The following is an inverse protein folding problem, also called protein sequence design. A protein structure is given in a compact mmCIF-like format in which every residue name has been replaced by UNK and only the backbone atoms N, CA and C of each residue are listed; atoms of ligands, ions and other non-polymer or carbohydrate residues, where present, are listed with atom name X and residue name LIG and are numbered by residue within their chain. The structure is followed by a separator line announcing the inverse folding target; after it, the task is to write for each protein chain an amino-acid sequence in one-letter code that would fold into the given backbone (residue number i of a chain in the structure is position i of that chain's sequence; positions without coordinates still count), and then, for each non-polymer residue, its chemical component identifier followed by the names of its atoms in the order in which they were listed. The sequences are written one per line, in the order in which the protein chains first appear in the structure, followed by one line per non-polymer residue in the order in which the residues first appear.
data_IF_098581354114
#
_entry.id   IF_098581354114
#
_cell.length_a   1.000
_cell.length_b   1.000
_cell.length_c   1.000
_cell.angle_alpha   90.00
_cell.angle_beta   90.00
_cell.angle_gamma   90.00
#
_symmetry.space_group_name_H-M   'P 1'
#
loop_
_entity.id
_entity.type
_entity.pdbx_description
1 polymer ?
#
# COMPACT_ATOMS: atom_id res chain seq x y z
N UNK A 1 29.62 -12.93 2.54
CA UNK A 1 30.90 -12.83 1.15
C UNK A 1 30.23 -13.36 -0.21
N UNK A 2 28.46 -14.25 -0.24
CA UNK A 2 28.12 -14.51 -1.50
C UNK A 2 26.80 -14.56 -1.76
N UNK A 3 26.77 -13.29 -1.26
CA UNK A 3 25.53 -12.69 -1.72
C UNK A 3 25.18 -12.27 -3.46
N UNK A 4 25.88 -11.87 -3.94
CA UNK A 4 25.19 -10.70 -5.05
C UNK A 4 25.61 -11.87 -6.37
N UNK A 5 25.75 -13.59 -6.43
CA UNK A 5 26.24 -13.99 -7.47
C UNK A 5 24.56 -15.01 -7.93
N UNK A 6 24.05 -14.88 -6.98
CA UNK A 6 22.69 -15.98 -6.70
C UNK A 6 21.04 -14.85 -7.63
N UNK A 7 21.19 -13.61 -7.31
CA UNK A 7 20.37 -13.34 -8.04
C UNK A 7 20.61 -12.91 -9.75
N UNK A 8 21.49 -12.97 -10.09
CA UNK A 8 22.29 -12.68 -11.43
C UNK A 8 21.26 -14.21 -11.86
N UNK A 9 22.30 -15.33 -11.90
CA UNK A 9 22.36 -16.93 -12.15
C UNK A 9 20.45 -17.17 -12.44
N UNK A 10 19.69 -16.37 -11.72
CA UNK A 10 18.47 -17.24 -11.09
C UNK A 10 17.74 -16.30 -12.85
N UNK A 11 18.43 -15.18 -12.89
CA UNK A 11 17.40 -14.35 -13.97
C UNK A 11 17.66 -14.92 -15.37
N UNK A 12 18.89 -15.54 -15.46
CA UNK A 12 19.56 -15.71 -17.02
C UNK A 12 19.17 -17.56 -17.07
N UNK A 13 18.91 -18.16 -15.94
CA UNK A 13 18.70 -19.55 -16.46
C UNK A 13 16.91 -20.04 -16.50
N UNK A 14 16.45 -18.16 -15.82
CA UNK A 14 14.45 -18.69 -16.39
C UNK A 14 14.48 -18.06 -18.25
N UNK A 15 15.19 -17.38 -18.47
CA UNK A 15 14.99 -17.03 -20.17
C UNK A 15 15.54 -18.01 -21.50
N UNK A 16 16.58 -19.00 -20.56
CA UNK A 16 16.93 -19.58 -21.92
C UNK A 16 16.17 -21.30 -21.64
N UNK A 17 15.76 -21.85 -20.26
CA UNK A 17 15.00 -22.54 -20.02
C UNK A 17 13.70 -23.15 -20.47
N UNK A 18 12.82 -21.74 -20.40
CA UNK A 18 11.63 -21.88 -20.37
C UNK A 18 11.03 -21.65 -22.47
N UNK A 19 11.73 -20.66 -23.39
CA UNK A 19 11.75 -21.04 -24.25
C UNK A 19 12.06 -21.75 -25.16
N UNK A 20 12.75 -22.64 -24.85
CA UNK A 20 12.99 -23.99 -26.10
C UNK A 20 12.04 -25.39 -25.18
N UNK A 21 11.62 -25.30 -24.47
CA UNK A 21 10.17 -25.95 -24.09
C UNK A 21 8.99 -25.77 -23.16
N UNK A 22 8.82 -24.44 -23.95
CA UNK A 22 7.12 -24.30 -23.70
C UNK A 22 6.90 -23.66 -24.90
N UNK A 23 7.50 -24.65 -25.86
CA UNK A 23 6.72 -24.22 -27.44
C UNK A 23 5.95 -25.74 -27.70
N UNK A 24 6.01 -26.67 -26.72
CA UNK A 24 5.13 -27.79 -27.72
C UNK A 24 5.16 -28.65 -26.04
N UNK A 25 3.02 -28.44 -25.94
CA UNK A 25 2.69 -28.52 -24.84
C UNK A 25 2.50 -30.36 -25.25
N UNK A 26 3.32 -31.26 -24.25
CA UNK A 26 3.12 -32.33 -23.92
C UNK A 26 1.72 -33.31 -23.58
N UNK A 27 0.87 -34.02 -24.42
CA UNK A 27 -0.38 -34.37 -24.99
C UNK A 27 -0.78 -34.66 -23.53
N UNK A 28 -0.61 -35.08 -22.51
CA UNK A 28 -0.86 -35.43 -21.34
C UNK A 28 -0.30 -35.00 -19.92
N UNK A 29 -0.52 -33.87 -19.70
CA UNK A 29 -0.55 -32.88 -18.38
C UNK A 29 -1.26 -32.07 -18.21
N UNK A 30 -2.41 -32.22 -18.46
CA UNK A 30 -3.66 -31.54 -18.46
C UNK A 30 -4.13 -31.40 -16.68
N UNK A 31 -4.25 -32.34 -15.86
CA UNK A 31 -4.34 -33.04 -14.70
C UNK A 31 -3.08 -33.00 -14.30
N UNK A 32 -3.17 -32.19 -12.49
CA UNK A 32 -1.93 -31.78 -11.78
C UNK A 32 -1.04 -33.16 -11.58
N UNK A 33 -1.66 -34.49 -11.57
CA UNK A 33 -1.54 -35.30 -10.72
C UNK A 33 -0.45 -35.91 -11.71
N UNK A 34 -1.00 -36.00 -13.04
CA UNK A 34 -0.59 -36.56 -14.72
C UNK A 34 1.21 -35.58 -14.76
N UNK A 35 1.00 -34.47 -14.58
CA UNK A 35 2.38 -33.22 -14.57
C UNK A 35 2.95 -34.13 -13.83
N UNK A 36 2.72 -34.23 -12.55
CA UNK A 36 3.87 -34.74 -11.39
C UNK A 36 4.24 -35.98 -11.60
N UNK A 37 3.27 -37.12 -12.25
CA UNK A 37 3.90 -38.30 -12.30
C UNK A 37 4.96 -37.95 -13.95
N UNK A 38 4.52 -37.52 -14.60
CA UNK A 38 5.43 -37.27 -15.82
C UNK A 38 6.68 -36.64 -15.06
N UNK A 39 6.89 -35.64 -14.51
CA UNK A 39 8.17 -34.95 -13.57
C UNK A 39 9.00 -36.25 -13.36
N UNK A 40 8.27 -37.49 -12.00
CA UNK A 40 8.95 -38.15 -10.99
C UNK A 40 9.54 -38.88 -12.55
N UNK A 41 9.02 -39.44 -13.56
CA UNK A 41 9.57 -40.64 -14.04
C UNK A 41 9.85 -40.00 -15.11
N UNK A 42 9.89 -38.96 -15.57
CA UNK A 42 10.82 -38.38 -16.99
C UNK A 42 11.83 -37.15 -16.90
N UNK A 43 11.80 -36.81 -15.72
CA UNK A 43 12.80 -35.56 -15.74
C UNK A 43 13.79 -36.14 -14.54
N UNK A 44 15.03 -36.33 -15.37
CA UNK A 44 16.32 -36.78 -13.92
C UNK A 44 17.05 -35.72 -13.28
N UNK A 45 16.85 -34.39 -13.72
CA UNK A 45 17.63 -33.62 -13.23
C UNK A 45 16.68 -32.09 -13.86
N UNK A 46 16.67 -31.20 -12.93
CA UNK A 46 16.64 -29.70 -13.79
C UNK A 46 15.59 -29.18 -12.66
N UNK A 47 15.24 -27.93 -13.46
CA UNK A 47 14.25 -27.01 -12.38
C UNK A 47 12.17 -27.19 -13.09
N UNK A 48 11.79 -27.48 -12.18
CA UNK A 48 10.78 -27.45 -12.78
C UNK A 48 10.41 -26.30 -12.42
N UNK A 49 9.03 -25.26 -13.37
CA UNK A 49 8.36 -24.12 -12.95
C UNK A 49 6.85 -24.55 -12.88
N UNK A 50 6.36 -24.59 -11.85
CA UNK A 50 4.90 -24.72 -11.94
C UNK A 50 4.02 -23.48 -11.73
N UNK A 51 3.62 -22.84 -11.98
CA UNK A 51 3.44 -21.74 -12.22
C UNK A 51 1.42 -22.07 -11.72
N UNK A 52 1.00 -21.30 -10.79
CA UNK A 52 -0.50 -21.18 -9.88
C UNK A 52 -0.86 -22.54 -9.51
N UNK A 53 0.32 -23.53 -9.04
CA UNK A 53 -0.15 -24.85 -9.03
C UNK A 53 -0.92 -24.82 -7.27
N UNK A 54 -0.85 -23.86 -6.68
CA UNK A 54 -1.08 -23.61 -5.27
C UNK A 54 -2.70 -24.10 -5.15
N UNK A 55 -3.67 -23.94 -6.24
CA UNK A 55 -4.62 -24.35 -6.14
C UNK A 55 -5.15 -25.59 -5.98
N UNK A 56 -3.67 -26.53 -5.84
CA UNK A 56 -3.76 -28.25 -6.37
C UNK A 56 -3.34 -28.33 -4.79
N UNK A 57 -2.66 -27.75 -4.22
CA UNK A 57 -2.43 -28.42 -2.80
C UNK A 57 -2.92 -28.18 -2.18
N UNK A 58 -4.36 -28.25 -2.03
CA UNK A 58 -5.15 -28.60 -1.19
C UNK A 58 -5.70 -30.30 -1.66
N UNK A 59 -5.03 -30.63 -2.20
CA UNK A 59 -5.39 -32.18 -2.81
C UNK A 59 -4.45 -33.02 -1.98
N UNK A 60 -4.58 -33.79 -0.90
CA UNK A 60 -3.59 -34.50 -0.11
C UNK A 60 -2.91 -35.52 -0.78
N UNK A 61 -3.29 -36.16 -2.39
CA UNK A 61 -2.83 -36.94 -3.27
C UNK A 61 -1.31 -35.95 -4.43
N UNK A 62 -2.02 -34.87 -4.49
CA UNK A 62 -0.66 -33.88 -4.97
C UNK A 62 -0.01 -33.79 -4.31
N UNK A 63 -0.62 -33.33 -2.73
CA UNK A 63 0.83 -32.78 -1.79
C UNK A 63 1.54 -33.82 -1.36
N UNK A 64 1.38 -35.35 -1.36
CA UNK A 64 2.10 -36.46 -1.06
C UNK A 64 3.22 -36.64 -2.24
N UNK A 65 2.59 -36.83 -4.05
CA UNK A 65 3.38 -36.50 -4.77
C UNK A 65 4.51 -35.31 -4.75
N UNK A 66 4.27 -33.91 -4.36
CA UNK A 66 5.62 -33.32 -4.42
C UNK A 66 6.26 -33.39 -3.57
N UNK A 67 5.91 -34.03 -2.01
CA UNK A 67 6.87 -34.27 -1.26
C UNK A 67 7.48 -35.64 -1.72
N UNK A 68 7.15 -36.27 -2.34
CA UNK A 68 8.17 -37.93 -2.84
C UNK A 68 8.70 -37.25 -3.97
N UNK A 69 8.54 -36.23 -4.41
CA UNK A 69 9.90 -35.99 -5.58
C UNK A 69 10.92 -34.93 -5.07
N UNK A 70 10.38 -33.92 -3.84
CA UNK A 70 11.71 -33.45 -3.21
C UNK A 70 12.59 -34.29 -2.63
N UNK A 71 11.94 -35.69 -1.91
CA UNK A 71 12.75 -36.51 -0.66
C UNK A 71 13.42 -37.33 -2.05
N UNK A 72 13.01 -37.27 -3.14
CA UNK A 72 13.69 -38.43 -4.27
C UNK A 72 15.09 -37.10 -4.80
N UNK A 73 15.45 -36.13 -4.10
CA UNK A 73 16.84 -35.54 -4.40
C UNK A 73 17.62 -35.81 -4.80
N UNK A 74 18.22 -36.53 -3.71
CA UNK A 74 19.24 -37.06 -3.93
C UNK A 74 19.50 -38.26 -4.87
N UNK A 75 18.40 -38.89 -5.35
CA UNK A 75 18.83 -39.96 -6.98
C UNK A 75 18.52 -39.01 -8.22
N UNK A 76 17.49 -38.05 -7.86
CA UNK A 76 17.15 -37.44 -9.33
C UNK A 76 16.58 -35.97 -8.92
N UNK A 77 18.17 -35.44 -8.69
CA UNK A 77 18.46 -33.86 -8.62
C UNK A 77 17.05 -32.69 -9.49
N UNK A 78 15.56 -32.81 -8.86
CA UNK A 78 14.80 -31.77 -9.81
C UNK A 78 14.41 -31.16 -8.75
N UNK A 79 14.34 -29.66 -9.03
CA UNK A 79 13.40 -28.58 -7.88
C UNK A 79 12.49 -27.91 -8.36
N UNK A 80 11.27 -28.48 -7.77
CA UNK A 80 10.21 -27.90 -8.41
C UNK A 80 10.08 -26.11 -7.60
N UNK A 81 9.79 -25.41 -8.65
CA UNK A 81 9.58 -23.79 -8.26
C UNK A 81 8.26 -23.81 -8.12
N UNK A 82 7.18 -23.48 -7.49
CA UNK A 82 5.79 -22.81 -7.02
C UNK A 82 5.63 -21.59 -7.44
N UNK A 83 5.35 -20.91 -8.01
CA UNK A 83 4.71 -19.38 -8.56
C UNK A 83 3.52 -19.10 -8.31
N UNK A 84 2.80 -18.67 -7.53
CA UNK A 84 1.71 -17.84 -7.03
C UNK A 84 1.78 -16.68 -6.65
N UNK A 85 0.49 -15.70 -6.16
CA UNK A 85 0.29 -14.37 -6.19
C UNK A 85 -0.08 -14.59 -4.45
N UNK A 86 -0.31 -15.70 -3.69
CA UNK A 86 -0.93 -15.84 -2.41
C UNK A 86 -0.54 -17.75 -2.17
N UNK A 87 0.65 -18.14 -1.30
CA UNK A 87 0.95 -19.61 -1.14
C UNK A 87 1.14 -19.99 0.58
N UNK A 88 0.18 -20.74 0.58
CA UNK A 88 0.35 -21.20 2.39
C UNK A 88 1.06 -22.48 2.07
N UNK A 89 2.13 -22.70 2.54
CA UNK A 89 2.52 -24.01 2.39
C UNK A 89 2.14 -25.16 3.00
N UNK A 90 1.79 -26.14 2.58
CA UNK A 90 1.23 -27.30 3.50
C UNK A 90 2.14 -27.76 4.80
N UNK A 91 1.54 -28.11 5.77
CA UNK A 91 2.77 -28.60 6.83
C UNK A 91 3.74 -29.75 6.70
N UNK A 92 3.26 -30.22 5.69
CA UNK A 92 3.88 -31.51 5.21
C UNK A 92 5.13 -31.57 4.12
N UNK A 93 5.24 -29.82 3.76
CA UNK A 93 6.29 -29.50 2.13
C UNK A 93 7.04 -28.85 3.40
N UNK A 94 6.73 -27.78 4.75
CA UNK A 94 7.65 -26.80 5.52
C UNK A 94 9.17 -27.27 5.51
N UNK A 95 9.18 -28.29 5.57
CA UNK A 95 10.40 -28.93 5.96
C UNK A 95 11.27 -28.98 4.78
N UNK A 96 10.58 -28.91 3.77
CA UNK A 96 11.21 -29.55 2.53
C UNK A 96 11.47 -28.10 1.27
N UNK A 97 10.64 -27.38 1.52
CA UNK A 97 10.42 -25.84 0.66
C UNK A 97 10.81 -24.56 1.51
N UNK A 98 11.68 -23.76 0.65
CA UNK A 98 12.34 -22.58 1.12
C UNK A 98 11.24 -21.34 0.63
N UNK A 99 11.03 -20.41 1.23
CA UNK A 99 9.90 -19.28 0.72
C UNK A 99 11.08 -18.36 0.36
N UNK A 100 10.81 -17.95 -0.83
CA UNK A 100 10.84 -16.76 -1.48
C UNK A 100 10.00 -15.63 -2.27
N UNK A 101 9.79 -14.08 -1.47
CA UNK A 101 9.25 -13.45 -1.85
C UNK A 101 10.30 -12.41 -2.49
N UNK A 102 9.50 -12.43 -3.99
CA UNK A 102 9.16 -11.06 -4.96
C UNK A 102 9.36 -9.99 -4.76
N UNK A 103 10.62 -9.19 -4.33
CA UNK A 103 10.68 -7.77 -3.90
C UNK A 103 9.66 -6.66 -4.92
N UNK A 104 9.23 -6.12 -4.73
CA UNK A 104 8.58 -5.40 -5.73
C UNK A 104 9.57 -4.24 -6.29
N UNK A 105 10.23 -3.48 -6.98
CA UNK A 105 10.98 -2.63 -6.96
C UNK A 105 11.08 -0.97 -6.51
N UNK A 106 12.48 -1.15 -6.05
CA UNK A 106 12.76 -0.19 -4.91
C UNK A 106 12.45 1.32 -5.51
N UNK A 107 13.22 2.56 -5.15
CA UNK A 107 13.41 3.47 -5.73
C UNK A 107 14.48 3.73 -6.63
N UNK A 108 15.26 3.17 -6.59
CA UNK A 108 16.48 3.03 -7.51
C UNK A 108 16.30 2.21 -8.53
N UNK A 109 15.31 1.35 -8.67
CA UNK A 109 15.07 0.52 -9.58
C UNK A 109 13.93 1.55 -10.60
N UNK A 110 13.07 2.00 -10.20
CA UNK A 110 11.90 2.92 -10.29
C UNK A 110 12.75 3.87 -11.21
N UNK A 111 13.76 4.87 -10.54
CA UNK A 111 14.20 5.76 -11.14
C UNK A 111 15.28 5.03 -12.82
N UNK A 112 15.74 3.97 -12.56
CA UNK A 112 16.43 3.13 -13.88
C UNK A 112 15.10 2.78 -15.13
N UNK A 113 13.88 2.32 -14.37
CA UNK A 113 12.92 2.28 -15.35
C UNK A 113 12.41 3.31 -15.81
N UNK A 114 12.23 4.34 -15.18
CA UNK A 114 12.19 5.85 -16.04
C UNK A 114 13.05 6.61 -16.96
N UNK A 115 14.17 6.11 -16.56
CA UNK A 115 15.60 6.72 -17.41
C UNK A 115 15.41 6.02 -18.56
N UNK A 116 15.33 4.51 -18.80
CA UNK A 116 14.96 3.89 -19.60
C UNK A 116 13.90 4.45 -20.65
N UNK A 117 12.61 4.56 -19.95
CA UNK A 117 11.56 5.00 -21.02
C UNK A 117 11.84 6.21 -21.32
N UNK A 118 12.05 7.38 -20.69
CA UNK A 118 12.72 8.49 -21.61
C UNK A 118 13.61 8.19 -22.51
N UNK A 119 14.94 7.19 -22.59
CA UNK A 119 15.70 7.21 -23.55
C UNK A 119 15.08 6.33 -24.83
N UNK A 120 13.74 5.54 -24.50
CA UNK A 120 13.33 5.22 -25.68
C UNK A 120 12.07 6.14 -25.85
N UNK A 121 11.49 6.85 -25.26
CA UNK A 121 10.58 7.92 -25.98
C UNK A 121 11.42 9.37 -26.39
N UNK A 122 12.60 9.23 -26.24
CA UNK A 122 13.94 10.71 -27.31
C UNK A 122 14.33 9.68 -28.53
N UNK A 123 14.53 8.32 -28.42
CA UNK A 123 14.78 8.01 -29.78
C UNK A 123 13.85 7.87 -30.90
N UNK A 124 12.34 7.77 -30.29
CA UNK A 124 11.24 7.78 -31.32
C UNK A 124 11.02 9.21 -31.90
N UNK A 125 11.29 10.93 -30.76
CA UNK A 125 10.83 12.03 -30.45
C UNK A 125 12.05 12.85 -30.84
N UNK A 126 12.96 12.11 -31.62
CA UNK A 126 13.63 13.66 -32.71
C UNK A 126 14.63 14.22 -31.40
N UNK A 127 15.21 14.17 -30.42
CA UNK A 127 15.38 14.88 -29.43
C UNK A 127 15.18 15.66 -28.53
N UNK A 128 13.51 15.13 -28.90
CA UNK A 128 12.96 16.51 -27.62
C UNK A 128 13.20 15.83 -26.45
N UNK A 129 12.64 17.08 -25.24
CA UNK A 129 13.46 16.67 -23.82
C UNK A 129 12.21 16.42 -23.28
N UNK A 130 11.59 15.58 -22.71
CA UNK A 130 10.75 15.44 -21.19
C UNK A 130 11.10 16.59 -20.52
N UNK A 131 9.78 17.46 -20.41
CA UNK A 131 9.98 18.73 -19.16
C UNK A 131 9.79 18.32 -18.28
N UNK A 132 10.23 18.12 -16.73
CA UNK A 132 10.28 18.03 -15.97
C UNK A 132 10.88 18.48 -14.82
N UNK A 133 9.98 18.90 -13.40
CA UNK A 133 11.08 19.62 -12.23
C UNK A 133 11.58 18.33 -11.27
N UNK A 134 12.33 18.82 -10.83
CA UNK A 134 12.91 17.79 -9.53
C UNK A 134 11.85 16.87 -8.73
N UNK A 135 11.29 18.20 -7.66
CA UNK A 135 10.58 17.80 -7.27
C UNK A 135 9.24 16.68 -7.28
N UNK A 136 8.64 17.30 -8.40
CA UNK A 136 7.52 16.22 -9.21
C UNK A 136 7.93 14.98 -9.51
N UNK A 137 9.53 14.29 -9.82
CA UNK A 137 10.12 13.82 -10.44
C UNK A 137 10.42 12.65 -9.03
N UNK A 138 10.84 13.48 -7.42
CA UNK A 138 10.92 12.26 -6.60
C UNK A 138 9.56 12.20 -5.76
N UNK A 139 8.60 12.90 -6.24
CA UNK A 139 7.30 12.50 -5.73
C UNK A 139 6.31 10.86 -6.49
N UNK A 140 6.83 11.26 -7.81
CA UNK A 140 6.43 9.98 -9.22
C UNK A 140 7.50 8.90 -8.79
N UNK A 141 8.52 8.64 -8.57
CA UNK A 141 9.23 7.71 -8.03
C UNK A 141 9.05 7.28 -6.64
N UNK A 142 8.47 8.36 -5.66
CA UNK A 142 8.03 7.59 -3.54
C UNK A 142 6.93 6.63 -4.58
N UNK A 143 5.44 7.89 -5.40
CA UNK A 143 4.51 6.48 -5.82
C UNK A 143 4.12 5.57 -6.42
N UNK A 144 5.32 5.53 -7.14
CA UNK A 144 5.56 4.33 -7.85
C UNK A 144 6.02 2.64 -7.42
N UNK A 145 6.56 3.42 -6.01
CA UNK A 145 6.87 2.33 -4.96
C UNK A 145 5.89 1.40 -4.63
N UNK A 146 6.01 0.28 -4.59
CA UNK A 146 5.55 -0.71 -4.14
C UNK A 146 4.52 -1.68 -5.48
N UNK A 147 4.28 -1.09 -6.63
CA UNK A 147 4.12 -1.57 -7.92
C UNK A 147 5.08 -2.75 -8.39
N UNK A 148 4.67 -3.46 -9.30
CA UNK A 148 5.01 -4.34 -10.36
C UNK A 148 5.98 -3.41 -11.45
N UNK A 149 7.52 -4.03 -11.61
CA UNK A 149 8.29 -3.70 -12.55
C UNK A 149 7.24 -2.84 -14.15
N UNK A 150 6.40 -4.11 -14.29
CA UNK A 150 5.71 -3.61 -15.77
C UNK A 150 4.42 -2.70 -15.01
N UNK A 151 3.50 -2.69 -14.49
CA UNK A 151 2.68 -1.42 -14.21
C UNK A 151 3.43 -0.27 -13.73
N UNK A 152 4.87 0.07 -13.42
CA UNK A 152 5.43 1.32 -13.03
C UNK A 152 6.03 1.34 -14.38
N UNK A 153 6.24 0.90 -15.37
CA UNK A 153 6.54 1.10 -16.58
C UNK A 153 5.88 1.33 -17.27
N UNK A 154 4.38 0.68 -17.31
CA UNK A 154 3.14 1.55 -18.09
C UNK A 154 2.89 2.51 -18.04
N UNK A 155 2.34 2.84 -16.05
CA UNK A 155 2.23 4.33 -15.79
C UNK A 155 3.41 5.44 -16.01
N UNK A 156 4.25 5.38 -16.17
CA UNK A 156 5.47 6.10 -16.56
C UNK A 156 5.37 6.35 -18.39
N UNK A 157 5.12 5.29 -18.96
CA UNK A 157 5.37 5.85 -20.62
C UNK A 157 3.34 6.55 -20.45
N UNK A 158 2.90 5.70 -20.27
CA UNK A 158 1.41 7.30 -20.26
C UNK A 158 1.87 8.46 -19.97
N UNK A 159 2.00 8.29 -18.43
CA UNK A 159 2.45 10.37 -17.97
C UNK A 159 3.88 10.89 -18.82
N UNK A 160 4.72 10.11 -19.90
CA UNK A 160 5.17 10.78 -20.74
C UNK A 160 5.12 10.94 -22.38
N UNK A 161 4.11 10.25 -22.64
CA UNK A 161 3.35 9.44 -24.04
C UNK A 161 2.64 10.20 -24.20
N UNK A 162 1.69 10.91 -23.25
CA UNK A 162 0.48 12.14 -23.12
C UNK A 162 0.41 13.71 -23.70
N UNK A 163 2.15 14.48 -22.87
CA UNK A 163 2.19 15.72 -22.97
C UNK A 163 3.10 16.25 -23.31
N UNK A 164 4.42 14.92 -23.12
CA UNK A 164 6.14 15.00 -23.26
C UNK A 164 6.46 16.01 -21.87
N UNK A 165 5.52 15.81 -20.63
CA UNK A 165 5.86 16.35 -19.64
C UNK A 165 5.44 15.22 -18.41
N UNK A 166 6.26 15.45 -17.23
CA UNK A 166 5.67 14.86 -16.18
C UNK A 166 5.68 16.16 -14.98
N UNK A 167 4.05 16.21 -14.85
CA UNK A 167 3.99 17.47 -14.26
C UNK A 167 2.94 16.89 -12.72
N UNK A 168 2.17 17.96 -11.98
CA UNK A 168 1.64 17.25 -10.57
C UNK A 168 0.52 16.33 -10.97
N UNK A 169 -0.42 16.66 -12.18
CA UNK A 169 -1.36 15.98 -12.23
C UNK A 169 -1.01 14.64 -12.96
N UNK A 170 0.09 13.92 -13.44
CA UNK A 170 0.11 12.95 -13.80
C UNK A 170 0.84 11.80 -12.69
N UNK A 171 1.44 12.89 -11.58
CA UNK A 171 1.52 12.38 -10.03
C UNK A 171 0.09 11.83 -9.35
N UNK A 172 -0.67 12.27 -9.57
CA UNK A 172 -2.01 12.17 -8.72
C UNK A 172 -2.52 11.62 -10.28
N UNK A 173 -2.77 11.02 -11.51
CA UNK A 173 -3.46 10.04 -12.02
C UNK A 173 -2.83 8.78 -11.61
N UNK A 174 -1.10 9.04 -11.72
CA UNK A 174 -0.45 7.19 -11.07
C UNK A 174 -0.73 7.16 -9.79
N UNK A 175 -0.82 8.01 -8.50
CA UNK A 175 -1.86 7.53 -7.53
C UNK A 175 -3.06 6.94 -7.54
N UNK A 176 -4.02 7.61 -8.24
CA UNK A 176 -5.45 6.65 -8.42
C UNK A 176 -4.96 5.23 -9.42
N UNK A 177 -4.31 5.41 -10.56
CA UNK A 177 -3.89 3.90 -11.13
C UNK A 177 -3.85 3.23 -10.17
N UNK A 178 -2.41 3.13 -9.46
CA UNK A 178 -2.20 2.37 -8.17
C UNK A 178 -2.94 2.35 -7.10
N UNK A 179 -3.82 2.71 -6.67
CA UNK A 179 -4.98 2.39 -5.97
C UNK A 179 -5.84 1.52 -6.57
N UNK A 180 -6.30 1.79 -7.72
CA UNK A 180 -7.23 1.03 -8.33
C UNK A 180 -6.67 -0.51 -8.68
N UNK A 181 -5.41 -0.94 -8.89
CA UNK A 181 -4.47 -1.91 -8.89
C UNK A 181 -4.70 -2.81 -7.54
N UNK A 182 -4.64 -2.18 -6.37
CA UNK A 182 -4.00 -2.52 -5.01
C UNK A 182 -5.11 -2.86 -4.35
N UNK A 183 -6.52 -1.97 -4.76
CA UNK A 183 -7.60 -2.01 -3.75
C UNK A 183 -8.91 -2.93 -3.97
N UNK A 184 -8.59 -3.98 -3.53
CA UNK A 184 -9.61 -5.25 -4.11
C UNK A 184 -10.83 -5.52 -3.08
N UNK A 185 -11.13 -4.69 -1.91
CA UNK A 185 -11.86 -5.45 -0.68
C UNK A 185 -12.94 -3.98 -0.75
N UNK A 186 -12.94 -3.10 -1.00
CA UNK A 186 -13.81 -1.31 -1.00
C UNK A 186 -13.54 -1.31 0.64
N UNK A 187 -12.94 -1.55 1.49
CA UNK A 187 -12.79 -1.66 3.18
C UNK A 187 -11.96 -0.05 3.24
N UNK A 188 -11.04 0.14 1.98
CA UNK A 188 -10.28 1.29 1.39
C UNK A 188 -10.85 1.96 0.58
N UNK A 189 -11.00 3.84 1.16
CA UNK A 189 -11.08 4.37 -0.29
C UNK A 189 -10.39 5.34 -0.30
N UNK A 190 -9.73 5.88 -2.13
CA UNK A 190 -9.09 7.09 -2.13
C UNK A 190 -10.01 8.19 -2.36
N UNK A 191 -9.67 8.92 -1.09
CA UNK A 191 -9.98 10.49 -1.00
C UNK A 191 -9.21 11.05 -1.77
N UNK A 192 -10.12 12.04 -3.11
CA UNK A 192 -9.69 12.72 -3.74
C UNK A 192 -9.47 14.28 -3.45
N UNK A 193 -10.45 14.46 -2.81
CA UNK A 193 -10.19 16.01 -2.43
C UNK A 193 -9.84 15.76 -1.19
N UNK A 194 -8.02 16.14 -1.24
CA UNK A 194 -7.73 16.95 -0.21
C UNK A 194 -7.45 18.60 -0.02
N UNK A 195 -7.90 18.80 0.58
CA UNK A 195 -7.23 20.34 0.87
C UNK A 195 -6.17 20.05 1.83
N UNK A 196 -5.30 21.76 1.71
CA UNK A 196 -3.96 22.06 2.27
C UNK A 196 -4.34 22.61 3.68
N UNK A 197 -3.64 23.04 4.25
CA UNK A 197 -3.64 23.72 5.66
C UNK A 197 -3.82 25.31 5.39
N UNK A 198 -3.39 25.89 4.43
CA UNK A 198 -3.84 27.00 3.04
C UNK A 198 -5.14 27.14 3.45
N UNK A 199 -6.00 25.84 3.04
CA UNK A 199 -7.32 26.31 2.98
C UNK A 199 -8.26 25.94 4.07
N UNK A 200 -8.38 25.62 5.48
CA UNK A 200 -8.72 25.57 6.18
C UNK A 200 -7.96 26.47 7.64
N UNK A 201 -9.14 26.84 7.99
CA UNK A 201 -9.09 28.19 9.14
C UNK A 201 -8.77 27.37 10.19
N UNK A 202 -8.29 28.13 11.03
CA UNK A 202 -7.78 27.76 12.44
C UNK A 202 -6.26 26.28 12.43
N UNK A 203 -6.27 25.63 13.99
CA UNK A 203 -5.22 24.60 13.83
C UNK A 203 -4.27 25.10 13.40
N UNK A 204 -3.44 25.47 14.08
CA UNK A 204 -2.11 26.49 13.87
C UNK A 204 -1.34 25.52 14.99
N UNK A 205 -1.05 24.84 15.92
CA UNK A 205 -0.80 24.34 16.75
C UNK A 205 -0.54 22.78 15.50
N UNK A 206 -1.43 22.42 15.21
CA UNK A 206 -1.71 21.03 14.34
C UNK A 206 -0.51 21.51 13.14
N UNK A 207 -0.80 22.42 12.67
CA UNK A 207 0.17 22.62 11.49
C UNK A 207 1.41 22.83 11.51
N UNK A 208 1.82 23.93 12.83
CA UNK A 208 3.03 24.02 13.32
C UNK A 208 3.99 22.19 13.74
N UNK A 209 2.95 21.48 14.47
CA UNK A 209 3.12 19.96 14.74
C UNK A 209 3.65 18.87 13.30
N UNK A 210 2.91 19.39 12.31
CA UNK A 210 2.73 18.33 10.97
C UNK A 210 3.94 18.95 9.87
N UNK A 211 4.11 20.07 10.41
CA UNK A 211 5.62 20.80 9.41
C UNK A 211 6.66 20.31 9.99
N UNK A 212 6.78 20.52 11.31
CA UNK A 212 8.04 19.58 11.58
C UNK A 212 8.70 18.00 11.55
N UNK A 213 7.16 17.35 11.29
CA UNK A 213 7.91 15.90 10.80
C UNK A 213 7.54 15.54 9.29
N UNK A 214 7.15 16.65 8.89
CA UNK A 214 6.91 16.03 7.59
C UNK A 214 8.59 15.73 7.04
N UNK A 215 9.65 16.59 7.14
CA UNK A 215 10.44 15.84 7.13
C UNK A 215 11.09 14.57 7.16
N UNK A 216 10.75 13.98 8.29
CA UNK A 216 10.59 12.84 8.94
C UNK A 216 9.72 11.45 8.59
N UNK A 217 8.42 12.18 7.86
CA UNK A 217 7.90 11.17 7.39
C UNK A 217 8.47 11.03 5.78
N UNK A 218 8.66 11.78 5.17
CA UNK A 218 8.92 11.87 3.64
C UNK A 218 10.63 11.37 3.55
N UNK A 219 11.41 11.50 4.30
CA UNK A 219 12.94 11.26 3.85
C UNK A 219 13.20 10.32 4.12
N UNK A 220 13.33 9.15 2.78
CA UNK A 220 14.11 7.88 3.04
C UNK A 220 15.79 8.09 3.07
N UNK A 221 15.89 8.36 4.56
CA UNK A 221 17.46 8.04 4.96
C UNK A 221 17.71 7.63 6.68
N UNK A 222 18.82 7.08 6.20
CA UNK A 222 18.89 6.21 7.92
C UNK A 222 19.58 7.27 8.44
N UNK A 223 18.85 8.11 9.11
CA UNK A 223 19.14 8.78 10.06
C UNK A 223 18.61 8.18 11.76
N UNK A 224 19.16 7.28 11.98
CA UNK A 224 18.95 5.86 13.09
C UNK A 224 18.44 6.71 13.96
N UNK A 225 18.23 7.95 14.25
CA UNK A 225 17.93 8.52 15.85
C UNK A 225 16.52 9.07 15.75
N UNK A 226 15.88 9.34 14.46
CA UNK A 226 14.28 9.78 15.18
C UNK A 226 13.54 8.50 14.27
N UNK A 227 12.28 8.14 15.06
CA UNK A 227 11.32 7.32 14.49
C UNK A 227 10.33 7.92 13.60
N UNK A 228 9.61 7.36 12.84
CA UNK A 228 8.89 7.72 11.67
C UNK A 228 7.75 8.20 12.22
N UNK A 229 7.16 9.44 12.04
CA UNK A 229 5.46 9.50 13.00
C UNK A 229 4.32 8.39 12.80
N UNK A 230 4.14 7.71 13.09
CA UNK A 230 3.23 7.04 13.48
C UNK A 230 1.68 7.35 13.18
N UNK A 231 1.09 8.29 13.87
CA UNK A 231 -0.02 9.05 13.95
C UNK A 231 -0.50 9.68 14.60
N UNK A 232 -2.04 10.32 15.09
CA UNK A 232 -2.47 11.02 15.34
C UNK A 232 -3.88 10.79 15.92
N UNK A 233 -4.46 11.60 16.91
CA UNK A 233 -6.04 11.01 17.38
C UNK A 233 -6.41 12.58 17.40
N UNK A 234 -7.28 12.91 16.65
CA UNK A 234 -8.43 14.31 16.73
C UNK A 234 -9.66 13.59 17.37
N UNK A 235 -9.95 14.38 18.67
CA UNK A 235 -10.67 13.91 19.63
C UNK A 235 -11.29 15.82 19.75
N UNK A 236 -12.77 15.77 19.62
CA UNK A 236 -13.66 17.15 19.70
C UNK A 236 -14.92 16.70 19.46
N UNK A 237 -15.93 17.71 19.62
CA UNK A 237 -17.43 17.83 19.14
C UNK A 237 -17.40 16.89 18.02
N UNK A 238 -18.93 17.28 17.05
CA UNK A 238 -19.14 17.01 15.83
C UNK A 238 -19.47 17.99 15.16
N UNK A 239 -18.99 18.45 14.04
CA UNK A 239 -18.66 19.68 13.17
C UNK A 239 -17.72 20.82 13.27
N UNK A 240 -16.65 19.78 14.26
CA UNK A 240 -15.39 20.94 14.87
C UNK A 240 -14.15 21.22 13.56
N UNK A 241 -14.85 20.35 11.87
CA UNK A 241 -13.72 20.46 11.41
C UNK A 241 -12.72 18.90 11.61
N UNK A 242 -12.79 18.32 12.44
CA UNK A 242 -11.70 16.77 12.24
C UNK A 242 -11.54 16.29 10.72
N UNK A 243 -12.58 16.08 10.20
CA UNK A 243 -12.37 15.42 9.09
C UNK A 243 -11.73 16.12 7.65
N UNK A 244 -12.14 17.68 7.84
CA UNK A 244 -11.46 18.38 7.12
C UNK A 244 -9.66 18.73 7.00
N UNK A 245 -9.46 18.84 8.38
CA UNK A 245 -8.26 18.10 9.26
C UNK A 245 -7.00 17.23 8.78
N UNK A 246 -7.96 15.85 8.57
CA UNK A 246 -7.64 14.35 7.88
C UNK A 246 -6.96 15.04 6.78
N UNK A 247 -7.74 15.59 5.96
CA UNK A 247 -7.49 15.95 4.32
C UNK A 247 -6.56 16.42 4.65
N UNK A 248 -6.48 17.82 4.79
CA UNK A 248 -5.19 18.95 5.07
C UNK A 248 -4.04 18.11 5.32
N UNK A 249 -3.91 17.22 6.33
CA UNK A 249 -2.39 16.56 6.64
C UNK A 249 -2.06 15.66 5.16
N UNK A 250 -2.91 15.45 4.76
CA UNK A 250 -2.25 14.36 2.94
C UNK A 250 -1.41 15.25 2.32
N UNK A 251 -3.12 16.37 2.16
CA UNK A 251 -2.94 17.56 0.92
C UNK A 251 -1.45 18.56 1.31
N UNK A 252 -1.38 18.60 2.50
CA UNK A 252 -0.02 19.29 2.99
C UNK A 252 1.60 18.81 2.57
N UNK A 253 1.17 17.19 3.02
CA UNK A 253 2.17 16.53 2.61
C UNK A 253 2.66 15.88 1.80
N UNK A 254 1.61 15.94 0.49
CA UNK A 254 1.56 15.61 -1.09
C UNK A 254 1.57 14.23 -1.04
N UNK A 255 0.97 13.88 0.02
CA UNK A 255 0.65 12.04 -0.23
C UNK A 255 -0.93 11.33 -0.26
N UNK A 256 -0.64 10.32 -0.77
CA UNK A 256 -2.31 9.95 -0.91
C UNK A 256 -3.07 9.83 0.34
N UNK A 257 -4.91 10.14 0.22
CA UNK A 257 -4.82 10.17 1.25
C UNK A 257 -5.97 8.85 1.22
N UNK A 258 -5.96 8.08 2.19
CA UNK A 258 -6.93 6.76 1.82
C UNK A 258 -7.92 6.58 3.46
N UNK A 259 -9.35 6.52 3.21
CA UNK A 259 -10.54 6.32 4.07
C UNK A 259 -10.67 4.80 4.56
N UNK A 260 -10.79 4.86 5.35
CA UNK A 260 -10.81 3.58 6.27
C UNK A 260 -12.62 3.88 6.78
N UNK A 261 -13.71 2.64 6.07
CA UNK A 261 -14.69 2.09 6.27
C UNK A 261 -15.41 1.30 6.84
N UNK A 262 -15.12 1.04 8.22
CA UNK A 262 -15.86 -0.13 9.12
C UNK A 262 -16.71 -0.57 8.28
N UNK A 263 -17.92 0.33 7.73
CA UNK A 263 -18.98 -0.13 7.58
C UNK A 263 -19.07 -1.00 6.34
N UNK A 264 -17.94 -0.40 5.56
CA UNK A 264 -17.57 -2.37 4.77
C UNK A 264 -16.88 -3.53 5.43
N UNK A 265 -16.66 -3.18 6.15
CA UNK A 265 -15.54 -4.83 6.97
C UNK A 265 -17.04 -5.27 7.74
N UNK A 266 -18.16 -4.95 8.20
CA UNK A 266 -18.96 -5.36 8.74
C UNK A 266 -20.04 -6.22 8.11
N UNK A 267 -20.25 -5.85 6.39
CA UNK A 267 -21.02 -6.22 5.79
C UNK A 267 -20.96 -7.64 5.28
N UNK A 268 -20.45 -8.55 5.28
CA UNK A 268 -19.60 -9.59 4.45
C UNK A 268 -19.68 -10.30 6.30
N UNK A 269 -19.50 -11.94 5.49
CA UNK A 269 -19.81 -13.05 6.31
C UNK A 269 -18.97 -12.75 7.51
N UNK A 270 -19.17 -13.93 8.82
CA UNK A 270 -18.78 -13.78 9.77
C UNK A 270 -17.20 -14.85 9.60
N UNK A 271 -16.15 -14.11 10.03
CA UNK A 271 -15.14 -14.94 9.65
C UNK A 271 -14.26 -14.03 8.76
N UNK A 272 -14.77 -13.49 7.60
CA UNK A 272 -14.11 -12.45 6.56
C UNK A 272 -13.59 -11.19 7.37
N UNK A 273 -14.14 -10.68 8.15
CA UNK A 273 -13.93 -9.57 8.38
C UNK A 273 -12.50 -9.62 9.14
N UNK A 274 -11.93 -10.17 9.61
CA UNK A 274 -10.45 -10.43 10.11
C UNK A 274 -9.53 -10.53 8.89
N UNK A 275 -10.07 -11.16 7.75
CA UNK A 275 -9.14 -11.34 6.94
C UNK A 275 -9.10 -9.75 5.79
N UNK A 276 -10.34 -9.41 5.68
CA UNK A 276 -10.55 -8.06 4.96
C UNK A 276 -9.83 -6.79 5.89
N UNK A 277 -9.76 -6.66 7.03
CA UNK A 277 -8.80 -5.67 7.44
C UNK A 277 -7.25 -5.64 7.50
N UNK A 278 -6.82 -6.80 7.46
CA UNK A 278 -5.11 -7.49 7.20
C UNK A 278 -4.86 -6.65 6.12
N UNK A 279 -6.13 -7.51 4.98
CA UNK A 279 -5.91 -7.12 3.56
C UNK A 279 -6.15 -5.38 3.56
N UNK A 280 -6.65 -4.66 3.77
CA UNK A 280 -7.17 -3.05 3.87
C UNK A 280 -5.45 -2.62 4.61
N UNK A 281 -5.28 -2.96 5.38
CA UNK A 281 -4.11 -2.64 6.38
C UNK A 281 -2.56 -2.97 5.56
N UNK A 282 -2.58 -4.26 4.86
CA UNK A 282 -1.47 -4.47 4.02
C UNK A 282 -1.34 -3.80 2.59
N UNK A 283 -2.41 -3.09 2.19
CA UNK A 283 -3.24 -2.29 0.84
C UNK A 283 -2.75 -1.03 1.38
N UNK A 284 -2.63 -0.58 2.36
CA UNK A 284 -2.31 0.96 3.07
C UNK A 284 -0.26 0.99 3.23
N UNK A 285 0.14 -0.13 3.37
CA UNK A 285 1.44 -0.46 3.74
C UNK A 285 2.11 -0.17 2.27
N UNK A 286 0.93 -0.84 0.76
CA UNK A 286 1.84 -0.71 -0.12
C UNK A 286 1.31 0.22 -0.90
N UNK A 287 0.51 1.06 -0.41
CA UNK A 287 0.46 2.66 -0.86
C UNK A 287 1.02 3.81 0.04
N UNK A 288 1.98 3.20 0.46
CA UNK A 288 3.03 3.97 1.78
C UNK A 288 4.25 5.16 0.48
N UNK A 289 4.28 6.10 0.48
CA UNK A 289 3.90 6.89 1.74
C UNK A 289 2.50 7.24 1.55
N UNK A 290 1.58 7.59 3.05
CA UNK A 290 0.64 7.87 2.45
C UNK A 290 -0.11 8.07 3.95
N UNK A 291 -1.47 8.73 4.00
CA UNK A 291 -2.03 8.77 5.34
C UNK A 291 -3.32 7.86 5.14
N UNK A 292 -3.34 7.42 6.37
CA UNK A 292 -4.78 6.64 6.78
C UNK A 292 -5.35 7.04 7.40
N UNK A 293 -7.00 7.48 6.92
CA UNK A 293 -7.76 8.37 7.42
C UNK A 293 -8.71 7.41 8.02
N UNK A 294 -8.37 7.31 9.47
CA UNK A 294 -9.97 6.39 10.30
C UNK A 294 -10.66 7.79 10.71
N UNK A 295 -12.10 7.57 10.27
CA UNK A 295 -13.38 8.06 10.83
C UNK A 295 -14.32 7.78 12.03
N UNK A 296 -14.30 8.51 12.86
CA UNK A 296 -14.77 8.30 13.71
C UNK A 296 -14.57 6.53 14.59
N UNK A 297 -13.97 6.68 15.08
CA UNK A 297 -12.88 5.62 15.69
C UNK A 297 -13.37 4.38 16.73
N UNK A 298 -14.06 5.51 17.42
CA UNK A 298 -15.04 4.58 18.05
C UNK A 298 -16.56 3.78 17.78
N UNK A 299 -16.91 4.33 16.85
CA UNK A 299 -18.00 3.32 15.87
C UNK A 299 -17.55 1.98 15.48
N UNK A 300 -16.21 1.76 15.35
CA UNK A 300 -15.24 0.29 15.47
C UNK A 300 -15.28 -0.35 16.25
N UNK A 301 -15.26 0.27 17.64
CA UNK A 301 -15.77 -0.23 19.15
C UNK A 301 -17.18 -0.64 19.74
N UNK A 302 -17.72 0.58 19.16
CA UNK A 302 -19.57 0.29 19.73
C UNK A 302 -20.35 -0.48 18.76
N UNK A 303 -19.53 -1.36 17.84
CA UNK A 303 -20.25 -1.87 16.67
C UNK A 303 -21.37 -2.69 17.29
N UNK A 304 -22.68 -1.79 17.75
CA UNK A 304 -23.82 -2.57 18.41
C UNK A 304 -23.97 -4.17 18.53
N UNK A 305 -24.21 -4.26 19.67
CA UNK A 305 -25.31 -5.99 20.08
C UNK A 305 -24.12 -6.85 19.52
N UNK A 306 -22.95 -7.07 19.67
CA UNK A 306 -21.71 -8.04 19.02
C UNK A 306 -21.76 -9.12 19.76
N UNK A 307 -22.79 -10.08 20.00
CA UNK A 307 -22.84 -11.00 20.15
C UNK A 307 -21.50 -12.19 20.06
N UNK A 308 -21.10 -11.64 18.60
CA UNK A 308 -19.73 -12.26 18.44
C UNK A 308 -18.37 -12.03 18.16
N UNK A 309 -18.41 -11.03 19.30
CA UNK A 309 -16.91 -10.29 19.22
C UNK A 309 -16.02 -9.83 18.39
N UNK A 310 -16.72 -9.60 17.35
CA UNK A 310 -15.65 -9.28 16.17
C UNK A 310 -15.29 -8.27 16.18
N UNK A 311 -15.88 -6.78 16.30
CA UNK A 311 -15.79 -5.48 16.57
C UNK A 311 -14.57 -5.67 17.51
N UNK A 312 -13.77 -5.90 18.55
CA UNK A 312 -12.91 -6.36 19.17
C UNK A 312 -11.84 -7.36 18.38
N UNK A 313 -11.98 -7.87 17.93
CA UNK A 313 -11.03 -8.61 16.71
C UNK A 313 -10.64 -7.65 16.01
N UNK A 314 -11.28 -7.24 15.22
CA UNK A 314 -10.90 -5.91 13.82
C UNK A 314 -10.54 -5.17 14.99
N UNK A 315 -10.89 -4.12 15.96
CA UNK A 315 -9.70 -3.54 17.19
C UNK A 315 -8.56 -4.17 17.07
N UNK A 316 -8.42 -5.05 17.80
CA UNK A 316 -7.31 -5.85 18.45
C UNK A 316 -6.00 -5.80 17.02
N UNK A 317 -6.47 -6.39 15.69
CA UNK A 317 -5.63 -6.42 14.52
C UNK A 317 -5.42 -5.22 14.39
N UNK A 318 -6.25 -4.15 14.36
CA UNK A 318 -5.21 -2.67 13.93
C UNK A 318 -4.91 -1.98 15.42
N UNK A 319 -4.98 -2.24 16.34
CA UNK A 319 -3.97 -2.19 17.47
C UNK A 319 -2.64 -2.70 16.90
N UNK A 320 -2.76 -4.17 17.07
CA UNK A 320 -1.39 -5.10 16.85
C UNK A 320 -0.56 -4.22 15.57
N UNK A 321 -1.53 -4.08 14.83
CA UNK A 321 -0.83 -3.41 13.32
C UNK A 321 -0.30 -1.92 13.46
N UNK A 322 -0.61 -1.50 14.33
CA UNK A 322 -0.32 0.52 14.94
C UNK A 322 1.13 0.04 16.09
N UNK A 323 1.22 -0.95 16.23
CA UNK A 323 2.30 -0.87 17.22
C UNK A 323 3.93 -1.63 15.99
N UNK A 324 2.81 -2.72 15.27
CA UNK A 324 4.08 -3.40 14.36
C UNK A 324 4.79 -2.93 13.21
N UNK A 325 3.76 -1.67 12.96
CA UNK A 325 3.90 -0.78 11.68
C UNK A 325 5.01 -0.43 11.69
N UNK A 326 6.29 -0.76 10.27
CA UNK A 326 7.60 -0.02 10.21
C UNK A 326 7.36 0.46 9.00
N UNK A 327 6.33 1.00 8.23
CA UNK A 327 5.82 1.51 6.70
C UNK A 327 5.57 2.42 6.86
N UNK A 328 5.66 3.28 6.13
CA UNK A 328 5.32 5.05 6.01
C UNK A 328 3.77 5.40 5.71
N UNK A 329 3.31 4.71 6.83
CA UNK A 329 1.39 4.86 6.74
C UNK A 329 1.50 5.65 7.81
N UNK A 330 0.94 6.96 7.90
CA UNK A 330 0.59 8.25 8.89
C UNK A 330 -1.23 7.52 9.59
N UNK A 331 -1.10 7.27 10.53
CA UNK A 331 -2.69 7.03 11.02
C UNK A 331 -3.46 8.66 11.54
N UNK A 332 -4.55 8.95 10.97
CA UNK A 332 -4.94 10.11 11.80
C UNK A 332 -7.02 9.26 11.94
N UNK A 333 -6.36 8.96 13.38
CA UNK A 333 -7.80 8.75 13.75
C UNK A 333 -8.78 9.66 14.52
N UNK A 334 -10.29 9.79 14.12
CA UNK A 334 -11.29 10.62 14.37
C UNK A 334 -11.92 10.61 15.38
N UNK A 335 -12.11 10.52 16.38
CA UNK A 335 -13.31 10.40 17.36
C UNK A 335 -14.20 11.77 17.85
N UNK A 336 -15.65 11.75 18.43
CA UNK A 336 -16.24 12.39 18.57
C UNK A 336 -16.37 12.10 20.53
N UNK A 337 -16.40 10.87 21.19
CA UNK A 337 -16.12 10.64 22.62
C UNK A 337 -14.54 10.20 22.87
N UNK A 338 -13.85 10.67 24.05
CA UNK A 338 -12.62 10.24 24.08
C UNK A 338 -13.07 9.38 25.17
N UNK A 339 -14.13 9.03 25.99
CA UNK A 339 -14.35 8.30 26.70
C UNK A 339 -14.81 6.83 26.97
N UNK A 340 -15.73 6.67 25.29
CA UNK A 340 -15.40 5.41 24.53
C UNK A 340 -14.30 4.83 24.20
N UNK A 341 -13.61 5.82 23.90
CA UNK A 341 -11.85 4.84 23.57
C UNK A 341 -11.32 3.70 24.70
N UNK A 342 -10.25 2.82 24.03
CA UNK A 342 -9.74 1.87 24.33
C UNK A 342 -8.93 2.72 25.00
N UNK A 343 -8.17 2.55 26.28
CA UNK A 343 -6.86 3.05 26.53
C UNK A 343 -6.01 2.64 25.81
N UNK A 344 -5.93 1.49 25.06
CA UNK A 344 -5.11 1.15 24.33
C UNK A 344 -4.39 1.60 23.00
N UNK A 345 -5.22 2.57 22.55
CA UNK A 345 -5.13 3.32 21.49
C UNK A 345 -4.38 4.41 22.00
N UNK A 346 -4.67 4.81 23.01
CA UNK A 346 -3.87 6.40 23.21
C UNK A 346 -2.39 5.95 23.92
N UNK A 347 -2.08 4.74 23.65
CA UNK A 347 -0.79 4.22 24.29
C UNK A 347 0.58 4.72 23.93
N UNK A 348 1.91 5.34 23.98
CA UNK A 348 2.62 5.47 23.49
C UNK A 348 3.50 4.26 22.37
N UNK A 349 3.77 4.80 21.41
CA UNK A 349 4.01 3.50 20.27
C UNK A 349 3.04 3.19 19.59
N UNK A 350 1.46 3.86 19.46
CA UNK A 350 0.96 3.65 18.65
C UNK A 350 0.21 5.25 17.81
N UNK A 351 -0.27 6.11 18.89
CA UNK A 351 -0.33 7.03 18.33
C UNK A 351 0.61 8.45 18.79
N UNK A 352 1.28 9.39 18.11
CA UNK A 352 1.78 10.44 18.74
C UNK A 352 1.93 11.35 19.77
N UNK A 353 0.29 11.42 18.98
CA UNK A 353 0.00 13.20 19.67
C UNK A 353 -1.22 13.37 19.95
N UNK A 354 -2.54 13.54 20.96
CA UNK A 354 -3.77 14.05 20.52
C UNK A 354 -4.37 15.26 20.64
N UNK A 355 -4.95 15.70 19.51
CA UNK A 355 -5.24 16.67 19.16
C UNK A 355 -7.02 17.11 20.01
N UNK A 356 -6.89 18.02 20.90
CA UNK A 356 -8.38 18.19 21.21
C UNK A 356 -8.82 19.18 20.48
N UNK A 357 -9.69 19.03 19.42
CA UNK A 357 -10.51 19.90 18.30
C UNK A 357 -12.00 20.99 18.65
N UNK A 358 -11.61 21.82 19.83
CA UNK A 358 -12.42 22.43 20.11
C UNK A 358 -13.83 23.24 18.95
N UNK A 359 -14.55 24.00 19.20
CA UNK A 359 -15.60 24.52 18.24
C UNK A 359 -14.58 25.72 17.86
N UNK A 360 -14.61 26.53 16.81
CA UNK A 360 -13.66 27.47 16.32
C UNK A 360 -14.01 28.93 17.13
N UNK A 361 -12.84 29.67 17.85
CA UNK A 361 -13.24 30.77 18.61
C UNK A 361 -13.30 31.86 17.26
N UNK A 362 -13.57 33.47 17.38
CA UNK A 362 -13.51 34.59 16.61
C UNK A 362 -12.86 34.47 15.71
N UNK A 363 -11.26 34.24 16.25
CA UNK A 363 -10.17 34.96 15.24
C UNK A 363 -10.49 33.28 13.66
N UNK A 364 -10.86 32.25 14.11
CA UNK A 364 -10.87 30.99 13.54
C UNK A 364 -12.15 31.01 12.47
N UNK A 365 -13.20 31.75 13.14
CA UNK A 365 -14.26 32.05 12.64
C UNK A 365 -14.32 32.60 11.87
N UNK A 366 -13.42 34.14 11.55
CA UNK A 366 -13.19 35.25 10.59
C UNK A 366 -12.84 34.65 9.34
N UNK A 367 -11.29 33.85 9.97
CA UNK A 367 -10.64 33.20 8.84
C UNK A 367 -11.34 31.79 8.29
N UNK A 368 -12.36 31.18 8.41
CA UNK A 368 -13.42 30.53 7.96
C UNK A 368 -14.31 30.94 6.89
N UNK A 369 -14.58 32.45 7.54
CA UNK A 369 -15.42 32.99 6.82
C UNK A 369 -14.44 34.12 5.40
N UNK A 370 -13.26 33.98 5.50
CA UNK A 370 -12.91 34.77 4.52
C UNK A 370 -12.30 34.16 3.57
N UNK A 371 -11.88 32.44 3.93
CA UNK A 371 -11.65 31.51 2.92
C UNK A 371 -13.09 30.75 1.65
N UNK A 372 -14.35 31.28 2.90
CA UNK A 372 -14.88 30.92 2.22
C UNK A 372 -15.44 31.37 1.47
N UNK A 373 -15.32 33.25 1.33
CA UNK A 373 -15.73 34.10 0.75
C UNK A 373 -14.75 34.14 -0.63
N UNK A 374 -13.47 33.73 0.02
CA UNK A 374 -12.13 34.34 -1.55
C UNK A 374 -13.40 32.78 -2.54
N UNK A 375 -13.42 31.66 -2.03
CA UNK A 375 -13.46 30.42 -2.29
C UNK A 375 -14.87 30.84 -3.65
N UNK A 376 -16.00 31.84 -2.79
CA UNK A 376 -16.89 32.28 -4.15
C UNK A 376 -16.83 33.37 -4.96
N UNK A 377 -15.46 34.01 -4.86
CA UNK A 377 -14.99 35.21 -5.32
C UNK A 377 -16.32 36.41 -4.93
N UNK A 378 -16.50 36.28 -3.46
CA UNK A 378 -16.94 37.20 -2.72
C UNK A 378 -16.30 38.52 -2.14
N UNK A 379 -16.36 39.83 -2.34
CA UNK A 379 -15.21 40.48 -1.88
C UNK A 379 -16.48 41.35 -0.80
N UNK A 380 -16.57 41.23 0.84
CA UNK A 380 -17.36 41.70 1.22
C UNK A 380 -16.57 42.76 1.98
N UNK A 381 -16.77 44.20 2.15
CA UNK A 381 -16.33 45.41 3.02
C UNK A 381 -16.39 45.11 4.21
N UNK A 382 -15.18 45.35 4.60
CA UNK A 382 -14.70 45.10 5.85
C UNK A 382 -15.89 45.16 7.12
N UNK A 383 -16.96 46.01 6.97
CA UNK A 383 -17.45 46.45 8.05
C UNK A 383 -18.79 45.40 8.41
N UNK A 384 -19.06 44.58 7.73
CA UNK A 384 -19.97 43.40 7.86
C UNK A 384 -19.94 41.85 8.78
N UNK A 385 -18.80 41.54 8.98
CA UNK A 385 -17.97 41.04 9.93
C UNK A 385 -18.17 40.94 11.50
N UNK A 386 -19.03 41.42 12.21
CA UNK A 386 -19.11 42.21 13.26
C UNK A 386 -19.40 40.75 14.60
#
# INVERSE_FOLDING_TARGET
GLEPSLENSVSEWHIKGIEEKARKPEKNTAAPEEALRHIKTQIKSGVVLLPDFHAYLTNPSVVRMVKEIAQDYANNPVTLVLVSHAFEVPPELQRLSVHFDISVPNAKKIRQILNDEVREWRKSNKDNKVKSDRKTLELLINNLTGLTESDSRRLIRGAIYDDSAITHSDVEEIMQAKYQMISSNGALRFEYDTASFADVGGFENLRKWLELRKSFFLKKGNDNDIDVPRGMLMVGVQGCGKSLAAKSVAGTWGVPLLKFDFGALFNKYIGESEKNIREALRSAELLAPCVLWVDEIEKAISGGNDETGTSQRILGTLLTWMSENQSRVFLVATSNNIEGLPPELVRKGRIDEIFFVDLPDKKARHEIFDLHLRKRNLNLSSGCIG
#
